data_IF_495496456584
#
_entry.id   IF_495496456584
#
_cell.length_a   1.000
_cell.length_b   1.000
_cell.length_c   1.000
_cell.angle_alpha   90.00
_cell.angle_beta   90.00
_cell.angle_gamma   90.00
#
_symmetry.space_group_name_H-M   'P 1'
#
loop_
_entity.id
_entity.type
_entity.pdbx_description
1 polymer ?
#
# COMPACT_ATOMS: atom_id res chain seq x y z
N UNK A 1 -11.58 -4.79 -8.91
CA UNK A 1 -10.25 -6.12 -8.29
C UNK A 1 -11.28 -7.04 -8.60
N UNK A 2 -10.82 -7.78 -9.07
CA UNK A 2 -11.08 -9.57 -9.23
C UNK A 2 -9.67 -10.42 -9.24
N UNK A 3 -9.66 -11.25 -8.62
CA UNK A 3 -8.52 -12.67 -8.43
C UNK A 3 -9.44 -13.64 -9.49
N UNK A 4 -8.79 -14.40 -10.75
CA UNK A 4 -9.28 -15.30 -11.80
C UNK A 4 -7.91 -16.39 -11.45
N UNK A 5 -8.06 -17.27 -10.96
CA UNK A 5 -7.11 -18.46 -11.37
C UNK A 5 -5.42 -17.98 -11.11
N UNK A 6 -4.34 -17.63 -12.08
CA UNK A 6 -3.23 -17.79 -11.90
C UNK A 6 -3.26 -15.72 -12.65
N UNK A 7 -4.36 -15.26 -12.08
CA UNK A 7 -3.82 -14.03 -12.55
C UNK A 7 -4.90 -13.18 -11.73
N UNK A 8 -4.54 -11.80 -11.16
CA UNK A 8 -5.43 -10.58 -11.00
C UNK A 8 -5.42 -9.52 -11.97
N UNK A 9 -6.62 -9.08 -11.66
CA UNK A 9 -7.21 -7.67 -12.94
C UNK A 9 -8.41 -6.85 -11.81
N UNK A 10 -7.59 -5.42 -12.40
CA UNK A 10 -7.86 -3.57 -11.71
C UNK A 10 -8.77 -3.35 -13.09
N UNK A 11 -9.84 -2.74 -12.97
CA UNK A 11 -10.39 -2.23 -13.58
C UNK A 11 -11.92 -1.09 -13.00
N UNK A 12 -11.58 0.38 -13.96
CA UNK A 12 -12.65 1.07 -13.45
C UNK A 12 -13.52 0.78 -14.13
N UNK A 13 -14.89 0.76 -12.55
CA UNK A 13 -16.30 0.72 -12.57
C UNK A 13 -16.64 1.57 -12.15
N UNK A 14 -17.24 2.69 -13.54
CA UNK A 14 -17.72 4.44 -13.55
C UNK A 14 -17.89 4.94 -14.78
N UNK A 15 -17.80 6.11 -15.15
CA UNK A 15 -18.25 6.92 -16.38
C UNK A 15 -17.32 6.65 -17.45
N UNK A 16 -16.14 6.73 -16.41
CA UNK A 16 -14.44 6.66 -17.38
C UNK A 16 -14.55 5.10 -18.16
N UNK A 17 -14.47 3.70 -17.72
CA UNK A 17 -14.96 2.88 -18.05
C UNK A 17 -14.46 2.25 -19.15
N UNK A 18 -15.05 3.47 -20.64
CA UNK A 18 -14.73 3.08 -21.46
C UNK A 18 -13.83 3.77 -22.47
N UNK A 19 -13.47 5.01 -21.73
CA UNK A 19 -12.64 5.36 -21.98
C UNK A 19 -11.08 5.42 -21.76
N UNK A 20 -10.32 4.84 -22.89
CA UNK A 20 -9.73 3.44 -23.12
C UNK A 20 -7.99 4.11 -22.41
N UNK A 21 -7.79 5.66 -22.79
CA UNK A 21 -6.91 6.64 -22.70
C UNK A 21 -6.66 6.89 -21.28
N UNK A 22 -8.24 7.56 -20.73
CA UNK A 22 -8.23 8.02 -19.17
C UNK A 22 -7.80 6.95 -18.00
N UNK A 23 -9.00 5.42 -18.57
CA UNK A 23 -8.83 4.83 -18.22
C UNK A 23 -7.32 4.36 -17.16
N UNK A 24 -6.44 3.91 -18.32
CA UNK A 24 -5.20 3.96 -18.37
C UNK A 24 -4.70 4.52 -17.05
N UNK A 25 -4.59 5.47 -17.69
CA UNK A 25 -3.86 6.97 -16.10
C UNK A 25 -4.57 6.58 -14.96
N UNK A 26 -5.76 6.47 -14.71
CA UNK A 26 -6.66 6.60 -13.91
C UNK A 26 -6.57 5.21 -12.83
N UNK A 27 -6.51 4.14 -14.06
CA UNK A 27 -5.77 3.06 -13.09
C UNK A 27 -4.69 2.90 -12.25
N UNK A 28 -3.67 3.24 -13.15
CA UNK A 28 -2.33 2.83 -12.79
C UNK A 28 -1.83 4.22 -11.92
N UNK A 29 -3.01 5.21 -11.77
CA UNK A 29 -2.75 6.64 -10.70
C UNK A 29 -2.95 5.67 -9.33
N UNK A 30 -4.37 4.99 -9.56
CA UNK A 30 -4.74 4.43 -8.11
C UNK A 30 -4.58 3.40 -8.18
N UNK A 31 -3.93 2.70 -8.53
CA UNK A 31 -2.40 1.31 -7.83
C UNK A 31 -1.14 1.95 -7.36
N UNK A 32 -0.49 3.42 -7.97
CA UNK A 32 0.59 3.86 -7.46
C UNK A 32 0.07 4.42 -6.12
N UNK A 33 -1.15 5.21 -6.20
CA UNK A 33 -1.49 5.35 -4.65
C UNK A 33 -1.38 4.47 -3.45
N UNK A 34 -1.20 4.06 -3.69
CA UNK A 34 -0.96 2.45 -2.95
C UNK A 34 0.52 2.17 -2.76
N UNK A 35 1.37 2.27 -3.25
CA UNK A 35 2.93 2.18 -2.67
C UNK A 35 3.27 3.65 -2.51
N UNK A 36 2.63 4.97 -2.93
CA UNK A 36 3.02 6.49 -2.03
C UNK A 36 2.23 6.29 -0.96
N UNK A 37 1.38 5.89 -0.23
CA UNK A 37 0.70 5.81 1.03
C UNK A 37 1.30 4.68 1.78
N UNK A 38 2.19 3.73 1.50
CA UNK A 38 3.00 2.84 2.25
C UNK A 38 4.08 3.63 2.48
N UNK A 39 4.67 4.12 1.85
CA UNK A 39 6.05 5.08 1.66
C UNK A 39 6.08 6.27 2.47
N UNK A 40 5.00 6.95 2.46
CA UNK A 40 4.66 8.07 3.23
C UNK A 40 4.45 7.45 4.57
N UNK A 41 3.83 6.09 4.57
CA UNK A 41 3.67 5.76 6.29
C UNK A 41 4.63 5.71 6.90
N UNK A 42 5.96 4.86 6.18
CA UNK A 42 7.38 4.25 6.32
C UNK A 42 8.13 5.70 6.88
N UNK A 43 7.90 6.61 5.97
CA UNK A 43 8.83 7.94 5.99
C UNK A 43 7.84 8.99 7.55
N UNK A 44 6.36 8.55 8.26
CA UNK A 44 6.19 9.21 9.37
C UNK A 44 7.19 8.05 10.38
N UNK A 45 7.27 6.96 10.62
CA UNK A 45 7.92 6.13 11.40
C UNK A 45 9.47 6.96 11.49
N UNK A 46 10.17 6.66 10.34
CA UNK A 46 11.76 7.25 10.09
C UNK A 46 11.79 8.65 10.67
N UNK A 47 10.82 9.60 10.19
CA UNK A 47 10.30 11.07 11.19
C UNK A 47 10.42 11.00 12.85
N UNK A 48 9.83 9.92 13.24
CA UNK A 48 9.45 10.10 14.60
C UNK A 48 10.61 9.51 14.84
N UNK A 49 11.46 8.22 15.00
CA UNK A 49 12.34 8.05 15.56
C UNK A 49 13.74 8.98 15.48
N UNK A 50 13.36 9.94 14.69
CA UNK A 50 14.56 11.45 14.49
C UNK A 50 13.89 12.35 15.42
N UNK A 51 12.64 13.03 15.28
CA UNK A 51 12.02 12.90 16.97
C UNK A 51 12.76 13.13 17.88
N UNK A 52 12.33 11.69 18.58
CA UNK A 52 12.34 11.16 19.73
C UNK A 52 14.01 11.36 19.81
N UNK A 53 14.84 10.32 19.31
CA UNK A 53 16.33 10.06 20.07
C UNK A 53 17.05 10.52 19.15
N UNK A 54 16.92 11.68 18.16
CA UNK A 54 17.97 12.75 17.70
C UNK A 54 17.28 13.73 17.42
N UNK A 55 17.07 14.56 18.32
CA UNK A 55 16.25 16.31 18.77
C UNK A 55 16.97 17.20 18.21
N UNK A 56 18.68 16.67 18.57
CA UNK A 56 19.80 17.76 18.22
C UNK A 56 20.02 17.99 16.62
N UNK A 57 19.32 16.70 15.53
CA UNK A 57 19.58 16.85 14.18
C UNK A 57 17.85 17.39 14.06
N UNK A 58 16.95 17.97 14.41
CA UNK A 58 15.96 18.25 14.06
C UNK A 58 16.14 19.96 13.58
N UNK A 59 17.02 20.51 14.97
CA UNK A 59 17.30 22.11 15.17
C UNK A 59 17.53 22.62 14.11
N UNK A 60 18.51 21.77 13.18
CA UNK A 60 19.47 22.04 12.30
C UNK A 60 18.17 22.65 10.61
N UNK A 61 17.25 22.11 10.92
CA UNK A 61 16.61 21.85 9.80
C UNK A 61 14.97 22.63 10.00
N UNK A 62 14.32 23.69 9.70
CA UNK A 62 13.53 24.32 9.44
C UNK A 62 12.83 23.91 7.97
N UNK A 63 11.58 23.95 8.20
CA UNK A 63 10.91 24.50 6.93
C UNK A 63 11.49 23.34 5.25
N UNK A 64 12.36 22.98 4.78
CA UNK A 64 13.03 22.37 3.86
C UNK A 64 12.70 21.27 3.87
N UNK A 65 12.77 20.63 5.43
CA UNK A 65 13.03 19.09 5.69
C UNK A 65 11.15 18.25 5.31
N UNK A 66 10.11 19.06 5.24
CA UNK A 66 8.75 18.12 4.88
C UNK A 66 8.93 18.25 3.20
N UNK A 67 9.90 19.01 2.45
CA UNK A 67 9.77 18.35 0.81
C UNK A 67 10.73 17.44 0.92
N UNK A 68 12.11 17.61 1.53
CA UNK A 68 12.85 16.41 1.40
C UNK A 68 12.54 14.92 1.36
N UNK A 69 12.01 15.16 3.21
CA UNK A 69 10.81 13.88 3.21
C UNK A 69 9.94 13.28 2.23
N UNK A 70 9.36 14.18 1.73
CA UNK A 70 8.30 13.69 0.68
C UNK A 70 8.96 12.79 -0.61
N UNK A 71 10.54 13.43 -0.91
CA UNK A 71 10.65 12.87 -2.53
C UNK A 71 10.98 11.21 -2.25
N UNK A 72 11.15 10.46 -1.33
CA UNK A 72 11.08 9.41 -0.95
C UNK A 72 10.20 8.61 -1.50
N UNK A 73 8.69 9.37 -0.84
CA UNK A 73 7.22 8.51 -0.92
C UNK A 73 6.77 8.91 -2.78
N UNK A 74 7.69 9.72 -2.88
CA UNK A 74 7.32 10.13 -4.34
C UNK A 74 7.70 9.45 -5.55
N UNK A 75 9.15 9.06 -5.10
CA UNK A 75 10.10 8.22 -5.99
C UNK A 75 9.53 6.94 -5.87
N UNK A 76 9.29 6.36 -4.87
CA UNK A 76 8.20 5.54 -5.17
C UNK A 76 7.35 4.87 -5.30
N UNK A 77 6.21 6.07 -5.35
CA UNK A 77 4.53 6.19 -5.87
C UNK A 77 4.98 6.19 -7.60
N UNK A 78 6.30 6.95 -8.13
CA UNK A 78 6.77 6.72 -9.61
C UNK A 78 7.06 5.67 -9.76
N UNK A 79 7.79 4.81 -9.00
CA UNK A 79 8.31 3.17 -9.18
C UNK A 79 7.19 2.61 -9.68
N UNK A 80 6.20 2.45 -8.88
CA UNK A 80 5.02 1.73 -8.84
C UNK A 80 4.07 1.91 -9.99
N UNK A 81 3.79 3.37 -10.21
CA UNK A 81 3.17 3.46 -11.19
C UNK A 81 4.14 2.97 -12.70
N UNK A 82 5.10 3.00 -12.92
CA UNK A 82 5.84 3.17 -13.85
C UNK A 82 5.42 0.95 -14.04
N UNK A 83 5.53 0.28 -12.83
CA UNK A 83 5.76 -1.22 -13.05
C UNK A 83 4.17 -0.92 -13.44
N UNK A 84 3.06 -1.15 -12.88
CA UNK A 84 2.03 -0.95 -13.14
C UNK A 84 1.60 -0.33 -14.41
N UNK A 85 1.97 0.69 -15.02
CA UNK A 85 1.99 1.33 -16.15
C UNK A 85 1.98 0.10 -17.66
N UNK A 86 3.58 -0.01 -17.75
CA UNK A 86 4.28 -1.10 -18.51
C UNK A 86 4.61 -2.48 -18.06
N UNK A 87 4.49 -2.94 -17.16
CA UNK A 87 4.29 -4.57 -17.00
C UNK A 87 2.97 -4.87 -16.69
N UNK A 88 1.98 -4.02 -16.06
CA UNK A 88 0.77 -4.68 -15.72
C UNK A 88 -0.12 -4.22 -16.93
N UNK A 89 0.41 -4.00 -18.24
CA UNK A 89 -0.85 -3.32 -19.10
C UNK A 89 -1.31 -3.92 -20.33
N UNK A 90 -2.73 -4.05 -20.48
CA UNK A 90 -3.20 -4.55 -21.13
C UNK A 90 -2.59 -5.77 -22.50
N UNK A 91 -2.98 -7.74 -22.43
CA UNK A 91 -2.20 -8.03 -23.40
C UNK A 91 -3.50 -8.72 -24.09
N UNK A 92 -3.61 -9.34 -25.34
CA UNK A 92 -4.68 -10.54 -25.94
C UNK A 92 -4.88 -11.22 -25.10
N UNK A 93 -3.05 -12.01 -24.59
CA UNK A 93 -2.74 -13.46 -23.91
C UNK A 93 -4.14 -13.43 -22.45
N UNK A 94 -3.93 -11.78 -21.68
CA UNK A 94 -4.49 -11.75 -20.86
C UNK A 94 -6.16 -10.99 -20.52
N UNK A 95 -6.55 -10.84 -22.11
CA UNK A 95 -7.63 -10.49 -22.32
C UNK A 95 -8.54 -11.84 -22.49
N UNK A 96 -7.83 -12.53 -23.47
CA UNK A 96 -8.44 -14.06 -23.74
C UNK A 96 -8.58 -14.56 -22.73
N UNK A 97 -7.43 -14.56 -21.66
CA UNK A 97 -7.80 -15.30 -20.10
C UNK A 97 -8.95 -15.24 -19.41
N UNK A 98 -8.65 -13.21 -18.97
CA UNK A 98 -9.98 -13.33 -18.39
C UNK A 98 -11.36 -12.89 -19.27
N UNK A 99 -11.48 -12.67 -20.10
CA UNK A 99 -12.68 -12.83 -21.35
C UNK A 99 -13.99 -13.30 -20.41
N UNK A 100 -13.94 -14.58 -20.14
CA UNK A 100 -15.06 -15.54 -19.57
C UNK A 100 -15.64 -15.20 -18.20
N UNK A 101 -14.73 -15.26 -17.76
CA UNK A 101 -15.28 -15.12 -16.25
C UNK A 101 -15.79 -13.08 -15.65
N UNK A 102 -15.15 -12.60 -16.86
CA UNK A 102 -15.67 -10.91 -16.34
C UNK A 102 -17.00 -10.76 -17.25
N UNK A 103 -17.16 -11.59 -18.26
CA UNK A 103 -18.22 -11.29 -19.20
C UNK A 103 -19.18 -11.96 -18.65
N UNK A 104 -18.98 -13.03 -17.66
CA UNK A 104 -20.35 -13.78 -16.43
C UNK A 104 -20.19 -12.92 -14.91
N UNK A 105 -19.29 -12.49 -14.94
CA UNK A 105 -19.41 -11.65 -13.10
C UNK A 105 -20.23 -10.28 -13.70
N UNK A 106 -19.58 -9.35 -14.94
CA UNK A 106 -19.84 -8.00 -15.07
C UNK A 106 -20.42 -7.77 -15.96
N UNK A 107 -20.98 -9.09 -17.37
CA UNK A 107 -22.09 -8.64 -18.69
C UNK A 107 -20.97 -7.86 -19.29
N UNK A 108 -19.76 -7.41 -19.20
CA UNK A 108 -18.95 -5.88 -20.20
C UNK A 108 -17.67 -7.35 -21.17
N UNK A 109 -17.64 -6.75 -22.21
CA UNK A 109 -16.18 -7.46 -22.39
C UNK A 109 -15.34 -6.72 -22.04
N UNK A 110 -14.34 -7.36 -22.10
CA UNK A 110 -12.82 -7.01 -21.59
C UNK A 110 -12.32 -6.50 -22.26
N UNK A 111 -12.11 -6.46 -23.79
CA UNK A 111 -11.70 -5.55 -24.98
C UNK A 111 -12.58 -4.33 -24.89
N UNK A 112 -13.64 -3.65 -24.44
CA UNK A 112 -14.24 -2.81 -23.98
C UNK A 112 -13.61 -1.62 -22.83
N UNK A 113 -12.80 -2.17 -21.83
CA UNK A 113 -12.61 -1.47 -21.00
C UNK A 113 -11.52 -1.63 -20.95
N UNK A 114 -10.33 -0.83 -20.39
CA UNK A 114 -9.15 -0.50 -20.01
C UNK A 114 -8.96 -1.28 -18.49
N UNK A 115 -7.88 -2.31 -18.12
CA UNK A 115 -7.73 -3.31 -17.19
C UNK A 115 -5.98 -3.18 -17.01
N UNK A 116 -5.69 -2.89 -15.65
CA UNK A 116 -4.40 -3.73 -15.61
C UNK A 116 -4.48 -5.26 -14.98
N UNK A 117 -3.39 -5.83 -15.14
CA UNK A 117 -3.53 -7.15 -14.61
C UNK A 117 -2.28 -7.69 -14.72
N UNK A 118 -2.16 -8.76 -13.50
CA UNK A 118 -0.76 -9.52 -13.63
C UNK A 118 -1.16 -11.14 -13.77
N UNK A 119 -1.16 -11.37 -14.89
CA UNK A 119 -1.33 -12.93 -14.73
C UNK A 119 0.25 -13.78 -14.98
N UNK A 120 0.42 -14.13 -13.74
CA UNK A 120 1.91 -14.89 -13.71
C UNK A 120 1.35 -15.81 -14.57
N UNK A 121 1.07 -17.28 -15.09
CA UNK A 121 1.51 -18.18 -15.73
C UNK A 121 -0.27 -18.40 -16.72
N UNK A 122 -0.14 -18.78 -17.91
CA UNK A 122 -1.48 -18.97 -18.22
C UNK A 122 -1.28 -20.53 -19.38
N UNK A 123 -1.99 -21.09 -19.56
CA UNK A 123 -1.82 -22.24 -21.19
C UNK A 123 -2.59 -21.96 -22.13
N UNK A 124 -1.53 -21.86 -23.45
CA UNK A 124 -1.99 -21.71 -24.47
C UNK A 124 -3.21 -22.43 -24.85
N UNK A 125 -3.74 -22.34 -26.46
CA UNK A 125 -5.15 -23.32 -26.96
C UNK A 125 -4.11 -24.37 -27.12
N UNK A 126 -2.83 -24.27 -27.89
CA UNK A 126 -1.77 -25.53 -27.85
C UNK A 126 -1.42 -26.31 -26.81
N UNK A 127 -2.01 -25.80 -25.76
CA UNK A 127 -1.82 -26.67 -24.23
C UNK A 127 -0.35 -26.53 -23.25
N UNK A 128 0.41 -25.27 -24.22
CA UNK A 128 1.40 -25.04 -23.95
C UNK A 128 1.60 -24.07 -22.55
N UNK A 129 2.29 -24.77 -21.41
CA UNK A 129 2.72 -23.67 -20.47
C UNK A 129 3.22 -22.61 -20.52
N UNK A 130 2.76 -21.22 -20.16
CA UNK A 130 3.78 -20.12 -19.91
C UNK A 130 3.44 -19.32 -19.29
N UNK A 131 4.94 -18.80 -18.86
CA UNK A 131 5.08 -17.97 -17.78
C UNK A 131 5.20 -16.40 -18.45
N UNK A 132 4.61 -15.73 -17.86
CA UNK A 132 4.51 -14.18 -18.10
C UNK A 132 5.22 -13.59 -17.16
N UNK A 133 6.68 -13.63 -17.66
CA UNK A 133 7.92 -12.92 -16.45
C UNK A 133 7.89 -11.49 -16.52
N UNK A 134 7.13 -10.65 -17.89
CA UNK A 134 6.72 -9.38 -17.28
C UNK A 134 5.64 -9.14 -16.01
N UNK A 135 4.64 -9.78 -15.96
CA UNK A 135 3.80 -9.42 -15.32
C UNK A 135 4.21 -10.18 -13.87
N UNK A 136 5.11 -11.11 -13.74
CA UNK A 136 5.93 -11.43 -12.24
C UNK A 136 7.09 -10.68 -11.87
N UNK A 137 7.44 -10.06 -13.16
CA UNK A 137 8.61 -8.56 -12.46
C UNK A 137 7.84 -7.63 -12.39
N UNK A 138 6.64 -7.09 -12.81
CA UNK A 138 6.02 -6.35 -12.39
C UNK A 138 5.66 -6.16 -10.98
N UNK A 139 4.91 -7.27 -10.45
CA UNK A 139 4.25 -7.60 -9.30
C UNK A 139 5.40 -7.89 -7.88
N UNK A 140 6.32 -8.55 -8.66
CA UNK A 140 8.02 -8.82 -7.70
C UNK A 140 8.16 -7.11 -7.46
N UNK A 141 8.17 -6.46 -8.41
CA UNK A 141 8.49 -4.81 -8.00
C UNK A 141 7.77 -4.20 -6.92
N UNK A 142 6.90 -4.33 -7.19
CA UNK A 142 5.47 -4.16 -6.02
C UNK A 142 5.65 -4.57 -4.71
N UNK A 143 6.38 -5.71 -4.48
CA UNK A 143 6.49 -6.36 -3.30
C UNK A 143 7.71 -5.81 -2.78
N UNK A 144 8.55 -5.96 -3.44
CA UNK A 144 9.77 -5.44 -3.15
C UNK A 144 9.82 -3.97 -2.44
N UNK A 145 9.12 -3.09 -3.01
CA UNK A 145 8.77 -1.20 -2.67
C UNK A 145 8.05 -1.85 -1.63
N UNK A 146 6.97 -2.69 -1.14
CA UNK A 146 5.90 -3.52 0.36
C UNK A 146 7.36 -3.51 1.25
N UNK A 147 8.16 -4.43 0.98
CA UNK A 147 9.26 -4.94 1.98
C UNK A 147 10.06 -4.18 2.35
N UNK A 148 10.64 -3.51 1.77
CA UNK A 148 11.24 -2.22 2.42
C UNK A 148 10.56 -1.71 3.08
N UNK A 149 9.63 -0.97 2.64
CA UNK A 149 8.95 -0.05 3.52
C UNK A 149 8.36 -0.68 4.95
N UNK A 150 8.00 -1.80 4.58
CA UNK A 150 7.79 -2.44 5.86
C UNK A 150 8.60 -2.81 7.20
N UNK A 151 9.73 -2.99 6.68
CA UNK A 151 11.25 -2.89 7.37
C UNK A 151 11.54 -1.78 7.61
N UNK A 152 11.43 -0.79 7.16
CA UNK A 152 11.91 0.82 7.91
C UNK A 152 10.45 0.82 8.77
N UNK A 153 9.28 0.59 8.67
CA UNK A 153 8.55 0.87 9.99
C UNK A 153 8.92 0.09 11.05
N UNK A 154 9.29 -1.24 10.71
CA UNK A 154 9.80 -2.15 11.72
C UNK A 154 11.09 -2.09 12.51
N UNK A 155 11.84 -1.79 11.91
CA UNK A 155 13.16 -0.67 12.38
C UNK A 155 12.92 0.09 13.29
N UNK A 156 12.39 1.27 12.76
CA UNK A 156 12.35 2.99 13.07
C UNK A 156 11.17 2.39 13.98
N UNK A 157 10.38 1.96 14.25
CA UNK A 157 9.09 1.67 15.37
C UNK A 157 10.37 0.91 16.53
N UNK A 158 10.72 -0.59 16.53
CA UNK A 158 11.68 -0.56 17.12
C UNK A 158 12.48 0.25 17.77
N UNK A 159 13.17 1.15 16.77
CA UNK A 159 14.16 2.17 17.71
C UNK A 159 14.18 3.37 18.29
N UNK A 160 12.48 3.72 18.10
CA UNK A 160 11.91 4.76 18.66
C UNK A 160 11.73 4.25 20.07
N UNK A 161 10.86 2.95 20.17
CA UNK A 161 10.36 2.33 21.35
C UNK A 161 11.49 2.01 22.16
N UNK A 162 13.17 1.47 21.96
CA UNK A 162 13.56 1.45 22.48
C UNK A 162 14.40 2.78 23.14
N UNK A 163 14.40 4.08 22.68
CA UNK A 163 14.53 5.10 23.17
C UNK A 163 13.72 5.99 24.27
N UNK A 164 12.52 5.80 23.76
CA UNK A 164 11.35 6.08 24.42
C UNK A 164 11.86 5.46 26.05
N UNK A 165 11.99 4.22 26.28
CA UNK A 165 12.40 3.73 27.32
C UNK A 165 13.36 4.32 27.68
N UNK A 166 14.65 4.80 27.29
CA UNK A 166 15.65 5.51 28.02
C UNK A 166 16.02 6.92 27.86
N UNK A 167 14.95 7.57 27.65
CA UNK A 167 14.49 8.78 27.46
C UNK A 167 13.77 8.37 29.22
N UNK A 168 12.87 7.70 29.11
CA UNK A 168 11.47 7.02 30.86
C UNK A 168 12.05 7.51 31.79
N UNK A 169 13.47 6.11 31.63
CA UNK A 169 14.14 6.29 32.95
C UNK A 169 15.61 7.35 33.61
N UNK A 170 14.98 8.31 32.65
CA UNK A 170 15.65 9.89 33.03
C UNK A 170 14.66 10.77 33.85
N UNK A 171 13.47 10.62 33.70
CA UNK A 171 12.45 11.90 33.73
C UNK A 171 11.28 10.95 34.16
N UNK A 172 10.93 11.25 35.11
CA UNK A 172 9.46 10.79 36.00
C UNK A 172 8.55 11.71 35.82
N UNK A 173 8.35 12.70 35.20
CA UNK A 173 7.49 13.86 34.35
C UNK A 173 7.20 12.87 33.11
N UNK A 174 7.98 12.94 32.48
CA UNK A 174 7.70 12.40 30.68
C UNK A 174 7.19 11.27 30.57
N UNK A 175 6.87 10.15 31.95
CA UNK A 175 6.54 8.79 31.96
C UNK A 175 5.56 8.77 31.53
N UNK A 176 4.22 9.25 32.35
CA UNK A 176 2.73 9.24 31.05
C UNK A 176 2.94 9.60 29.78
N UNK A 177 3.68 10.28 29.38
CA UNK A 177 3.27 11.33 28.17
C UNK A 177 4.14 10.02 26.87
N UNK A 178 5.41 9.21 27.40
CA UNK A 178 6.49 8.29 26.52
C UNK A 178 4.83 6.96 26.54
N UNK A 179 4.98 6.90 27.63
CA UNK A 179 3.39 5.18 27.96
C UNK A 179 2.56 5.33 26.92
N UNK A 180 1.67 7.35 26.79
CA UNK A 180 0.80 6.92 25.94
C UNK A 180 1.48 6.85 24.52
N UNK A 181 2.21 7.89 24.21
CA UNK A 181 3.16 7.89 22.76
C UNK A 181 3.34 6.17 22.40
N UNK A 182 3.98 5.44 23.27
CA UNK A 182 4.22 3.91 22.91
C UNK A 182 2.64 2.99 22.57
N UNK A 183 1.67 3.31 23.67
CA UNK A 183 0.40 2.79 22.93
C UNK A 183 -0.08 3.08 21.75
N UNK A 184 -0.15 4.48 21.20
CA UNK A 184 -0.20 4.69 19.89
C UNK A 184 0.98 4.19 18.73
N UNK A 185 2.29 4.27 18.95
CA UNK A 185 3.48 3.92 18.22
C UNK A 185 3.01 2.20 17.82
N UNK A 186 2.60 1.50 19.12
CA UNK A 186 2.19 -0.15 18.83
C UNK A 186 0.78 -0.49 17.95
N UNK A 187 0.12 0.76 18.40
CA UNK A 187 -1.10 0.55 17.31
C UNK A 187 -0.94 1.08 15.94
N UNK A 188 -0.64 1.95 15.74
CA UNK A 188 0.25 2.48 13.98
C UNK A 188 1.39 1.79 13.50
N UNK A 189 1.90 0.82 14.85
CA UNK A 189 2.58 -0.09 13.49
C UNK A 189 1.62 -1.42 13.11
N UNK A 190 0.77 -2.00 14.29
CA UNK A 190 -0.60 -2.96 13.95
C UNK A 190 -1.09 -2.62 12.89
N UNK A 191 -1.55 -1.19 12.79
CA UNK A 191 -3.15 -1.18 11.96
C UNK A 191 -2.25 -1.02 10.08
N UNK A 192 -1.32 -0.44 10.04
CA UNK A 192 -0.85 -1.00 8.38
C UNK A 192 -0.88 -2.32 8.05
N UNK A 193 -0.20 -3.20 9.39
CA UNK A 193 0.64 -4.37 8.75
C UNK A 193 -0.92 -4.89 8.24
N UNK A 194 -2.19 -4.73 8.85
CA UNK A 194 -3.65 -5.21 9.32
C UNK A 194 -4.22 -4.95 8.32
N UNK A 195 -4.23 -3.65 7.92
CA UNK A 195 -5.23 -2.86 7.02
C UNK A 195 -4.34 -2.23 4.93
N UNK A 196 -3.06 -2.84 5.27
CA UNK A 196 -2.08 -2.29 4.26
C UNK A 196 -1.20 -3.32 3.54
N UNK A 197 -0.81 -4.00 4.15
CA UNK A 197 0.11 -5.19 3.97
C UNK A 197 -0.26 -7.10 3.88
N UNK A 198 -1.15 -6.81 4.80
CA UNK A 198 -1.63 -8.10 4.30
C UNK A 198 -2.97 -8.35 3.89
N UNK A 199 -3.72 -6.98 3.35
CA UNK A 199 -4.86 -7.51 1.71
C UNK A 199 -3.69 -7.49 1.02
N UNK A 200 -2.62 -6.05 0.57
CA UNK A 200 -2.00 -6.17 -0.42
C UNK A 200 -1.39 -7.67 -1.32
N UNK A 201 -0.67 -7.95 -0.13
CA UNK A 201 0.19 -8.82 -0.01
C UNK A 201 -0.63 -10.40 -0.19
N UNK A 202 -1.89 -10.66 0.16
CA UNK A 202 -2.49 -11.64 -0.23
C UNK A 202 -2.90 -11.64 -1.82
N UNK A 203 -3.05 -10.14 -2.05
CA UNK A 203 -3.38 -10.09 -3.57
C UNK A 203 -2.70 -10.00 -4.81
N UNK A 204 -1.01 -9.89 -4.32
CA UNK A 204 -0.30 -10.62 -4.90
C UNK A 204 0.17 -11.89 -4.82
N UNK A 205 0.02 -12.56 -3.89
CA UNK A 205 0.25 -14.48 -4.00
C UNK A 205 -1.20 -15.10 -3.90
N UNK A 206 -2.23 -14.98 -3.88
CA UNK A 206 -2.95 -15.63 -3.85
C UNK A 206 -3.57 -16.13 -5.44
N UNK A 207 -3.13 -15.59 -6.35
CA UNK A 207 -3.21 -15.79 -7.81
C UNK A 207 -1.82 -16.78 -7.92
N UNK A 208 -0.58 -16.69 -7.61
CA UNK A 208 0.41 -17.76 -7.19
C UNK A 208 -0.02 -19.17 -7.58
N UNK A 209 -1.25 -19.38 -6.38
CA UNK A 209 -2.00 -20.91 -6.22
C UNK A 209 -3.19 -20.69 -6.88
N UNK A 210 -3.33 -19.87 -7.56
CA UNK A 210 -4.55 -19.84 -8.34
C UNK A 210 -5.98 -20.05 -7.17
N UNK A 211 -5.86 -19.42 -6.21
CA UNK A 211 -7.17 -19.43 -5.27
C UNK A 211 -7.89 -18.12 -5.88
N UNK A 212 -8.84 -18.61 -5.85
CA UNK A 212 -9.96 -17.29 -5.92
C UNK A 212 -10.81 -16.59 -4.66
N UNK A 213 -10.58 -15.94 -4.64
CA UNK A 213 -11.14 -14.87 -3.98
C UNK A 213 -12.42 -14.15 -4.22
N UNK A 214 -12.42 -14.00 -5.47
CA UNK A 214 -14.10 -13.47 -5.68
C UNK A 214 -14.10 -11.80 -5.41
N UNK A 215 -15.14 -11.12 -4.83
CA UNK A 215 -15.32 -10.10 -4.21
C UNK A 215 -14.45 -9.62 -3.38
N UNK A 216 -13.89 -10.40 -2.49
CA UNK A 216 -13.03 -10.17 -1.62
C UNK A 216 -11.14 -9.89 -1.74
N UNK A 217 -11.38 -9.79 -3.46
CA UNK A 217 -10.34 -9.24 -3.56
C UNK A 217 -10.54 -7.34 -3.89
N UNK A 218 -11.14 -7.21 -3.80
CA UNK A 218 -11.56 -5.72 -3.63
C UNK A 218 -11.09 -4.86 -2.02
N UNK A 219 -11.19 -6.02 -1.18
CA UNK A 219 -10.47 -6.02 0.35
C UNK A 219 -9.88 -4.62 0.46
N UNK A 220 -8.82 -4.86 -0.09
CA UNK A 220 -6.93 -3.86 -0.09
C UNK A 220 -7.60 -2.43 -0.56
N UNK A 221 -8.37 -2.33 -1.66
CA UNK A 221 -9.04 -0.87 -2.04
C UNK A 221 -9.75 -0.53 -1.37
N UNK A 222 -10.91 -1.45 -0.09
CA UNK A 222 -11.22 -1.15 1.17
C UNK A 222 -10.36 -0.12 1.91
N UNK A 223 -9.62 -0.65 2.72
CA UNK A 223 -8.79 -0.90 4.03
C UNK A 223 -7.73 0.27 3.83
N UNK A 224 -7.27 0.33 2.67
CA UNK A 224 -6.12 1.47 2.47
C UNK A 224 -7.12 3.01 2.18
N UNK A 225 -8.50 2.86 2.03
CA UNK A 225 -9.35 4.05 1.80
C UNK A 225 -9.75 4.10 3.12
N UNK A 226 -9.85 3.58 3.99
CA UNK A 226 -10.62 3.73 5.32
C UNK A 226 -8.69 4.27 6.54
N UNK A 227 -7.61 3.60 6.17
CA UNK A 227 -6.44 3.68 6.87
C UNK A 227 -6.49 5.18 7.63
N UNK A 228 -6.41 6.52 6.12
CA UNK A 228 -5.70 7.36 6.94
C UNK A 228 -6.81 7.80 8.00
N UNK A 229 -8.16 7.45 8.10
CA UNK A 229 -8.89 8.16 9.03
C UNK A 229 -8.91 7.45 10.36
N UNK A 230 -8.52 6.40 10.23
CA UNK A 230 -8.40 4.93 11.45
C UNK A 230 -7.33 5.59 12.43
N UNK A 231 -5.69 5.87 11.13
CA UNK A 231 -5.03 6.51 12.23
C UNK A 231 -4.73 7.88 12.62
N UNK A 232 -5.40 9.13 11.86
CA UNK A 232 -6.12 10.16 12.38
C UNK A 232 -7.00 10.03 14.37
N UNK A 233 -8.01 9.03 13.63
CA UNK A 233 -8.66 8.69 14.62
C UNK A 233 -8.26 8.07 16.31
N UNK A 234 -7.25 7.25 15.80
CA UNK A 234 -6.28 6.19 17.21
C UNK A 234 -5.28 7.73 17.65
N UNK A 235 -4.68 8.41 16.98
CA UNK A 235 -4.43 9.42 17.19
C UNK A 235 -4.80 10.32 18.11
N UNK A 236 -5.82 11.32 17.72
CA UNK A 236 -6.85 11.90 18.49
C UNK A 236 -7.37 10.89 20.27
N UNK A 237 -7.85 9.73 20.15
CA UNK A 237 -8.23 9.52 21.22
C UNK A 237 -7.22 8.61 22.14
N UNK A 238 -6.13 8.42 21.81
CA UNK A 238 -5.01 8.28 22.50
C UNK A 238 -4.07 8.81 23.37
N UNK A 239 -4.10 10.41 22.30
CA UNK A 239 -3.10 11.26 23.00
C UNK A 239 -3.76 12.15 23.70
N UNK A 240 -3.45 12.51 24.54
CA UNK A 240 -4.51 13.06 26.07
C UNK A 240 -4.81 14.93 25.83
N UNK A 241 -3.77 15.26 25.15
CA UNK A 241 -3.48 16.81 24.77
C UNK A 241 -5.24 16.97 23.75
N UNK A 242 -4.80 15.98 22.80
CA UNK A 242 -6.07 15.75 21.53
C UNK A 242 -7.73 15.63 22.18
N UNK A 243 -7.06 14.75 22.83
CA UNK A 243 -8.41 14.05 23.67
C UNK A 243 -9.39 15.26 24.87
N UNK A 244 -8.59 15.90 25.08
CA UNK A 244 -9.08 16.91 25.80
C UNK A 244 -9.21 18.18 25.16
N UNK A 245 -9.18 18.76 24.35
CA UNK A 245 -9.16 19.43 23.85
C UNK A 245 -10.46 19.35 22.20
N UNK A 246 -10.61 17.73 22.49
CA UNK A 246 -12.29 17.45 21.97
C UNK A 246 -12.95 17.10 22.99
N UNK A 247 -12.92 16.86 24.00
CA UNK A 247 -13.97 16.82 25.17
C UNK A 247 -14.32 17.72 26.23
N UNK A 248 -13.19 19.05 26.43
CA UNK A 248 -13.68 19.44 26.80
C UNK A 248 -14.25 19.74 28.32
#
# INVERSE_FOLDING_TARGET
MNIIGSGMIVFINGPFKYLHSIGDYCAAIYCSSFGFCIALLANHFVYRYIAICKPHQLYEYERIRMLKFSILPIIMGVGWFFAVQYLGAPSTAKADYLRTEIKSTHGVDINDLYYISFLYYYKETNGKFVISWKDLAGCFICCVEMIFSNTLIVICGWKTYKCSIEVEAVSQKTQDLNDQLFKVLLLQTVFPVVLMFIPVGLLCVLPIFEIDVGVVANLPALTVSIYPGMDAFVAILMIRDFRNALIC
#
